data_IF_030073839721
#
_entry.id   IF_030073839721
#
_cell.length_a   1.000
_cell.length_b   1.000
_cell.length_c   1.000
_cell.angle_alpha   90.00
_cell.angle_beta   90.00
_cell.angle_gamma   90.00
#
_symmetry.space_group_name_H-M   'P 1'
#
loop_
_entity.id
_entity.type
_entity.pdbx_description
1 polymer ?
#
# COMPACT_ATOMS: atom_id res chain seq x y z
N UNK A 1 33.67 48.59 49.29
CA UNK A 1 33.75 47.69 50.02
C UNK A 1 32.85 45.93 49.98
N UNK A 2 33.29 45.09 50.07
CA UNK A 2 32.65 43.91 49.99
C UNK A 2 32.72 43.24 47.80
N UNK A 3 33.69 42.53 47.51
CA UNK A 3 34.56 40.94 48.08
C UNK A 3 33.56 40.14 48.28
N UNK A 4 33.23 39.37 47.35
CA UNK A 4 32.83 37.65 47.57
C UNK A 4 33.59 37.11 46.07
N UNK A 5 34.51 36.55 45.67
CA UNK A 5 34.33 35.53 44.38
C UNK A 5 34.06 34.52 44.89
N UNK A 6 33.48 33.70 44.07
CA UNK A 6 33.23 32.41 44.16
C UNK A 6 33.69 31.89 42.69
N UNK A 7 34.93 31.43 42.13
CA UNK A 7 35.57 30.40 41.28
C UNK A 7 34.77 28.90 41.97
N UNK A 8 34.28 28.46 40.75
CA UNK A 8 33.77 26.92 40.52
C UNK A 8 34.04 26.57 39.18
N UNK A 9 35.20 25.93 38.55
CA UNK A 9 35.59 25.45 37.55
C UNK A 9 34.66 23.83 37.42
N UNK A 10 34.10 23.91 36.33
CA UNK A 10 33.39 22.47 36.39
C UNK A 10 34.04 21.73 34.53
N UNK A 11 35.76 21.64 34.70
CA UNK A 11 36.19 20.98 33.04
C UNK A 11 35.61 19.98 33.17
N UNK A 12 34.43 19.47 32.34
CA UNK A 12 33.85 17.77 32.59
C UNK A 12 34.27 17.75 30.50
N UNK A 13 35.01 17.12 30.10
CA UNK A 13 35.78 17.08 28.49
C UNK A 13 34.85 15.79 28.15
N UNK A 14 33.45 15.92 27.67
CA UNK A 14 33.05 14.60 27.18
C UNK A 14 33.60 14.88 25.59
N UNK A 15 35.01 14.28 25.25
CA UNK A 15 35.46 13.87 24.32
C UNK A 15 35.23 12.34 24.05
N UNK A 16 34.19 11.95 23.49
CA UNK A 16 33.54 11.13 22.84
C UNK A 16 33.52 11.33 21.49
N UNK A 17 34.62 10.81 20.62
CA UNK A 17 34.70 10.88 19.45
C UNK A 17 34.31 9.84 18.79
N UNK A 18 33.12 9.77 18.49
CA UNK A 18 32.82 8.89 16.84
C UNK A 18 33.39 8.69 15.82
N UNK A 19 34.90 8.66 15.94
CA UNK A 19 35.23 7.82 14.62
C UNK A 19 34.42 6.52 14.20
N UNK A 20 33.47 6.12 14.21
CA UNK A 20 33.25 4.90 13.50
C UNK A 20 33.68 5.19 11.84
N UNK A 21 34.52 4.84 11.56
CA UNK A 21 35.20 4.19 9.98
C UNK A 21 34.21 3.47 9.65
N UNK A 22 33.30 4.00 8.95
CA UNK A 22 32.75 3.02 7.74
C UNK A 22 33.42 2.52 6.90
N UNK A 23 33.53 0.66 7.34
CA UNK A 23 34.64 -0.37 6.63
C UNK A 23 33.46 -0.37 5.34
N UNK A 24 33.24 -0.30 4.04
CA UNK A 24 32.88 -0.84 3.16
C UNK A 24 32.31 -2.22 3.22
N UNK A 25 31.59 -2.36 4.30
CA UNK A 25 30.92 -3.71 3.87
C UNK A 25 29.41 -3.31 3.19
N UNK A 26 29.78 -3.54 2.51
CA UNK A 26 28.45 -3.67 0.89
C UNK A 26 26.95 -4.08 2.21
N UNK A 27 25.97 -3.15 2.06
CA UNK A 27 24.92 -2.72 2.57
C UNK A 27 23.90 -3.99 2.04
N UNK A 28 23.86 -4.77 3.56
CA UNK A 28 23.12 -6.47 3.28
C UNK A 28 24.23 -7.33 2.88
N UNK A 29 25.29 -7.28 3.75
CA UNK A 29 26.32 -8.12 3.21
C UNK A 29 26.30 -9.50 4.51
N UNK A 30 25.38 -8.83 5.45
CA UNK A 30 25.02 -9.79 6.61
C UNK A 30 23.79 -10.74 6.33
N UNK A 31 23.27 -10.18 5.32
CA UNK A 31 21.67 -10.83 5.36
C UNK A 31 22.03 -12.14 3.94
N UNK A 32 21.25 -13.35 5.43
CA UNK A 32 21.69 -14.55 4.31
C UNK A 32 19.81 -14.70 3.69
N UNK A 33 20.12 -15.10 2.03
CA UNK A 33 19.14 -15.29 1.38
C UNK A 33 18.34 -16.45 2.34
N UNK A 34 16.88 -16.25 2.34
CA UNK A 34 15.70 -16.94 2.71
C UNK A 34 15.67 -18.16 2.07
N UNK A 35 15.53 -19.26 2.22
CA UNK A 35 15.21 -20.40 1.29
C UNK A 35 13.75 -20.79 1.53
N UNK A 36 13.35 -20.82 0.77
CA UNK A 36 11.25 -21.12 1.24
C UNK A 36 11.47 -22.65 -0.03
N UNK A 37 10.99 -23.20 0.77
CA UNK A 37 10.00 -24.16 0.10
C UNK A 37 8.34 -24.39 -0.17
N UNK A 38 8.20 -24.80 -0.72
CA UNK A 38 6.38 -24.88 -1.66
C UNK A 38 5.60 -25.36 -0.36
N UNK A 39 6.33 -26.28 0.48
CA UNK A 39 5.95 -26.97 1.61
C UNK A 39 5.82 -25.94 2.50
N UNK A 40 6.36 -24.81 3.34
CA UNK A 40 6.75 -23.78 3.85
C UNK A 40 5.42 -23.17 3.84
N UNK A 41 5.08 -22.96 2.59
CA UNK A 41 3.71 -21.98 2.42
C UNK A 41 2.53 -21.88 2.50
N UNK A 42 1.65 -21.66 3.31
CA UNK A 42 0.24 -21.66 3.65
C UNK A 42 -0.47 -21.35 2.54
N UNK A 43 -1.44 -22.00 1.77
CA UNK A 43 -2.07 -21.38 0.43
C UNK A 43 -3.18 -20.92 1.12
N UNK A 44 -3.13 -19.34 0.19
CA UNK A 44 -4.14 -18.10 0.87
C UNK A 44 -5.25 -17.91 -0.42
N UNK A 45 -6.17 -17.20 -0.54
CA UNK A 45 -6.83 -16.57 -1.26
C UNK A 45 -6.58 -15.23 -1.69
N UNK A 46 -6.38 -14.95 -2.93
CA UNK A 46 -5.64 -13.63 -3.91
C UNK A 46 -6.78 -12.95 -4.74
N UNK A 47 -7.98 -14.23 -5.15
CA UNK A 47 -8.56 -13.46 -6.28
C UNK A 47 -9.76 -13.01 -5.63
N UNK A 48 -10.11 -11.77 -5.36
CA UNK A 48 -11.25 -11.00 -4.72
C UNK A 48 -11.62 -10.41 -6.12
N UNK A 49 -11.38 -10.64 -7.03
CA UNK A 49 -12.04 -9.45 -8.74
C UNK A 49 -13.05 -10.19 -8.97
N UNK A 50 -14.54 -9.85 -8.39
CA UNK A 50 -15.72 -10.53 -9.41
C UNK A 50 -16.29 -9.29 -10.57
N UNK A 51 -16.33 -9.84 -11.71
CA UNK A 51 -15.96 -9.26 -12.77
C UNK A 51 -17.80 -8.44 -12.79
N UNK A 52 -18.01 -7.26 -13.06
CA UNK A 52 -19.35 -6.98 -13.07
C UNK A 52 -20.10 -6.98 -14.65
N UNK A 53 -21.27 -7.55 -14.48
CA UNK A 53 -21.34 -8.15 -15.88
C UNK A 53 -21.81 -6.83 -16.97
N UNK A 54 -21.59 -5.58 -17.14
CA UNK A 54 -21.58 -4.68 -17.80
C UNK A 54 -19.62 -4.63 -18.08
N UNK A 55 -19.01 -4.94 -17.12
CA UNK A 55 -17.74 -5.08 -18.31
C UNK A 55 -17.55 -6.08 -18.48
N UNK A 56 -18.08 -7.42 -18.28
CA UNK A 56 -17.90 -8.32 -19.36
C UNK A 56 -18.94 -8.62 -20.54
N UNK A 57 -20.25 -7.92 -20.49
CA UNK A 57 -20.83 -7.47 -21.92
C UNK A 57 -20.34 -6.36 -22.64
N UNK A 58 -18.98 -5.74 -22.39
CA UNK A 58 -18.63 -4.59 -23.13
C UNK A 58 -17.32 -5.24 -24.33
N UNK A 59 -17.82 -4.64 -25.50
CA UNK A 59 -16.84 -5.26 -26.55
C UNK A 59 -15.40 -4.72 -26.62
N UNK A 60 -14.67 -5.55 -27.43
CA UNK A 60 -13.26 -5.56 -27.34
C UNK A 60 -13.04 -3.40 -28.09
N UNK A 61 -13.72 -3.76 -28.71
CA UNK A 61 -13.66 -1.80 -29.63
C UNK A 61 -13.93 -0.84 -28.39
N UNK A 62 -14.89 -1.18 -27.79
CA UNK A 62 -15.54 0.06 -26.43
C UNK A 62 -14.24 0.42 -25.61
N UNK A 63 -13.44 -1.22 -25.08
CA UNK A 63 -12.29 -1.43 -24.63
C UNK A 63 -10.95 -0.48 -24.93
N UNK A 64 -10.71 -0.97 -26.12
CA UNK A 64 -9.72 0.00 -27.06
C UNK A 64 -9.87 1.50 -26.80
N UNK A 65 -11.22 1.64 -27.39
CA UNK A 65 -11.69 3.12 -27.49
C UNK A 65 -11.33 4.20 -25.84
N UNK A 66 -11.84 3.33 -24.88
CA UNK A 66 -11.80 3.95 -23.77
C UNK A 66 -10.37 3.54 -23.12
N UNK A 67 -9.12 3.00 -23.54
CA UNK A 67 -7.91 2.91 -23.28
C UNK A 67 -7.25 3.56 -23.69
N UNK A 68 -7.35 4.07 -25.05
CA UNK A 68 -6.95 5.21 -26.02
C UNK A 68 -7.20 6.53 -25.52
N UNK A 69 -8.47 7.24 -25.09
CA UNK A 69 -9.15 8.00 -24.96
C UNK A 69 -8.41 8.63 -23.15
N UNK A 70 -8.31 7.56 -22.57
CA UNK A 70 -7.73 7.45 -21.38
C UNK A 70 -6.00 7.33 -21.26
N UNK A 71 -5.27 7.44 -22.40
CA UNK A 71 -4.30 6.97 -22.76
C UNK A 71 -3.57 6.03 -21.89
N UNK A 72 -4.01 5.09 -21.87
CA UNK A 72 -4.03 4.01 -20.97
C UNK A 72 -2.93 2.49 -22.02
N UNK A 73 -1.47 2.49 -22.08
CA UNK A 73 -0.82 1.59 -22.54
C UNK A 73 -0.40 0.04 -21.73
N UNK A 74 -0.72 -1.11 -22.88
CA UNK A 74 -0.85 -2.33 -21.74
C UNK A 74 0.35 -3.60 -22.50
N UNK A 75 1.27 -3.45 -21.55
CA UNK A 75 2.09 -5.03 -21.75
C UNK A 75 1.66 -5.84 -20.87
N UNK A 76 1.60 -7.00 -21.68
CA UNK A 76 1.06 -8.55 -20.58
C UNK A 76 0.30 -9.65 -21.50
N UNK A 77 -0.25 -10.46 -20.83
CA UNK A 77 -1.02 -11.45 -21.03
C UNK A 77 -2.23 -11.27 -21.24
N UNK A 78 -3.73 -11.54 -20.89
CA UNK A 78 -4.39 -12.31 -20.40
C UNK A 78 -5.01 -10.98 -19.38
N UNK A 79 -5.14 -9.22 -19.32
CA UNK A 79 -5.68 -8.78 -19.16
C UNK A 79 -6.87 -8.06 -19.21
N UNK A 80 -7.52 -7.98 -17.78
CA UNK A 80 -9.12 -7.97 -17.75
C UNK A 80 -9.56 -6.39 -17.95
N UNK A 81 -10.55 -6.51 -18.87
CA UNK A 81 -11.02 -5.05 -18.91
C UNK A 81 -10.82 -4.22 -17.74
N UNK A 82 -10.79 -3.40 -18.17
CA UNK A 82 -11.08 -1.95 -17.22
C UNK A 82 -12.69 -1.69 -17.00
N UNK A 83 -12.97 -1.61 -15.58
CA UNK A 83 -13.28 -0.59 -15.25
C UNK A 83 -13.61 0.82 -15.65
N UNK A 84 -14.92 1.36 -15.66
CA UNK A 84 -15.14 2.75 -16.09
C UNK A 84 -15.89 3.32 -15.14
N UNK A 85 -16.68 2.72 -13.93
CA UNK A 85 -17.20 3.64 -12.84
C UNK A 85 -17.04 3.02 -11.79
N UNK A 86 -16.90 3.53 -10.79
CA UNK A 86 -17.20 2.94 -9.34
C UNK A 86 -17.97 1.49 -8.79
N UNK A 87 -18.74 1.81 -9.01
CA UNK A 87 -19.89 0.70 -9.46
C UNK A 87 -19.21 -0.92 -10.06
N UNK A 88 -18.62 -0.73 -10.68
CA UNK A 88 -18.04 -1.77 -11.99
C UNK A 88 -16.82 -2.52 -11.10
N UNK A 89 -16.41 -1.85 -9.98
CA UNK A 89 -14.92 -2.54 -9.43
C UNK A 89 -15.26 -3.82 -8.35
N UNK A 90 -16.13 -3.78 -7.95
CA UNK A 90 -17.38 -5.00 -7.07
C UNK A 90 -16.42 -4.74 -5.55
N UNK A 91 -15.60 -3.51 -5.26
CA UNK A 91 -15.53 -3.33 -3.77
C UNK A 91 -16.20 -3.68 -2.62
N UNK A 92 -16.32 -4.33 -1.46
CA UNK A 92 -17.41 -4.48 -0.79
C UNK A 92 -17.42 -2.73 -0.35
N UNK A 93 -18.98 -2.96 0.30
CA UNK A 93 -19.87 -1.65 0.62
C UNK A 93 -18.92 -0.65 1.67
N UNK A 94 -17.95 -1.31 2.26
CA UNK A 94 -17.45 -0.56 3.03
C UNK A 94 -16.15 0.16 2.55
N UNK A 95 -15.72 0.07 1.29
CA UNK A 95 -14.59 0.66 0.32
C UNK A 95 -15.32 1.41 0.24
N UNK A 96 -17.05 1.34 -0.77
CA UNK A 96 -17.51 2.06 -1.36
C UNK A 96 -18.03 3.42 -0.91
N UNK A 97 -17.94 3.23 0.32
CA UNK A 97 -18.49 4.27 1.39
C UNK A 97 -17.40 5.18 1.58
N UNK A 98 -16.30 4.75 1.20
CA UNK A 98 -15.07 5.93 1.57
C UNK A 98 -14.48 6.44 0.29
N UNK A 99 -14.67 5.82 -0.74
CA UNK A 99 -14.78 6.26 -2.10
C UNK A 99 -16.21 7.75 -2.31
N UNK A 100 -17.21 6.97 -1.67
CA UNK A 100 -18.41 8.51 -2.16
C UNK A 100 -17.90 9.15 -1.36
N UNK A 101 -16.93 9.75 -0.09
CA UNK A 101 -16.96 10.27 0.64
C UNK A 101 -15.94 11.26 0.19
N UNK A 102 -15.30 10.96 -0.93
CA UNK A 102 -13.92 11.64 -1.45
C UNK A 102 -14.71 12.42 -2.57
N UNK A 103 -15.74 12.41 -2.70
CA UNK A 103 -16.70 13.07 -3.92
C UNK A 103 -15.98 12.47 -5.31
N UNK A 104 -15.16 11.69 -5.71
CA UNK A 104 -14.68 11.47 -6.76
C UNK A 104 -16.09 10.88 -7.80
N UNK A 105 -16.20 10.87 -8.83
CA UNK A 105 -16.86 10.71 -10.03
C UNK A 105 -16.87 9.64 -10.69
N UNK A 106 -15.73 9.43 -10.97
CA UNK A 106 -15.31 8.14 -12.02
C UNK A 106 -13.82 8.01 -11.57
N UNK A 107 -13.03 6.39 -11.46
CA UNK A 107 -11.53 5.77 -11.42
C UNK A 107 -11.01 6.87 -12.55
N UNK A 108 -9.68 7.17 -11.81
CA UNK A 108 -8.42 7.23 -12.55
C UNK A 108 -8.04 6.53 -13.20
N UNK A 109 -7.37 6.94 -15.05
CA UNK A 109 -6.99 6.15 -15.61
C UNK A 109 -6.45 4.46 -15.44
N UNK A 110 -5.11 4.75 -13.88
CA UNK A 110 -4.43 4.04 -13.68
C UNK A 110 -5.49 3.01 -12.25
N UNK A 111 -6.34 3.71 -11.97
CA UNK A 111 -7.39 2.88 -11.29
C UNK A 111 -7.74 1.90 -12.06
N UNK A 112 -8.95 2.29 -12.97
CA UNK A 112 -9.70 1.81 -13.84
C UNK A 112 -8.96 0.66 -14.41
N UNK A 113 -7.69 0.27 -14.65
CA UNK A 113 -7.34 -0.75 -15.11
C UNK A 113 -6.29 -1.28 -14.19
N UNK A 114 -5.96 -0.74 -13.24
CA UNK A 114 -5.10 -1.53 -12.43
C UNK A 114 -6.14 -2.35 -10.97
N UNK A 115 -7.32 -1.72 -10.97
CA UNK A 115 -8.11 -2.44 -9.33
C UNK A 115 -8.49 -4.00 -9.93
N UNK A 116 -9.12 -3.83 -11.03
CA UNK A 116 -9.39 -5.22 -11.45
C UNK A 116 -7.86 -6.51 -11.53
N UNK A 117 -6.79 -6.05 -11.84
CA UNK A 117 -5.50 -7.01 -11.74
C UNK A 117 -5.44 -7.06 -10.37
N UNK A 118 -5.29 -5.96 -9.39
CA UNK A 118 -4.95 -5.89 -8.20
C UNK A 118 -5.28 -7.11 -7.12
N UNK A 119 -7.14 -7.39 -7.63
CA UNK A 119 -8.19 -7.85 -7.08
C UNK A 119 -8.19 -8.64 -7.51
N UNK A 120 -7.57 -9.14 -8.66
CA UNK A 120 -7.35 -11.16 -9.07
C UNK A 120 -5.93 -11.03 -8.53
N UNK A 121 -5.50 -10.40 -7.46
CA UNK A 121 -4.31 -11.00 -7.12
C UNK A 121 -3.23 -11.29 -7.72
N UNK A 122 -3.25 -10.47 -8.96
CA UNK A 122 -1.90 -10.38 -10.10
C UNK A 122 -0.58 -9.12 -9.79
N UNK A 123 -0.06 -9.85 -10.21
CA UNK A 123 1.33 -9.34 -10.40
C UNK A 123 1.44 -7.78 -11.21
N UNK A 124 1.56 -6.89 -11.08
CA UNK A 124 1.21 -5.37 -11.60
C UNK A 124 2.43 -4.78 -11.79
N UNK A 125 2.90 -4.20 -12.52
CA UNK A 125 3.54 -3.35 -12.89
C UNK A 125 3.24 -1.54 -13.33
N UNK A 126 2.82 -0.61 -12.41
CA UNK A 126 2.28 0.46 -12.60
C UNK A 126 2.96 1.80 -13.01
N UNK A 127 3.00 2.15 -13.76
CA UNK A 127 3.80 4.04 -14.45
C UNK A 127 2.45 5.06 -15.05
N UNK A 128 2.30 6.04 -13.58
CA UNK A 128 1.48 6.64 -14.14
C UNK A 128 1.90 8.15 -13.64
N UNK A 129 1.72 9.34 -13.41
CA UNK A 129 1.84 11.04 -13.61
C UNK A 129 1.67 11.10 -11.89
N UNK A 130 2.78 11.74 -11.27
CA UNK A 130 2.15 12.10 -9.80
C UNK A 130 1.06 12.78 -9.60
N UNK A 131 0.34 12.45 -8.44
CA UNK A 131 -1.46 12.86 -8.71
C UNK A 131 -2.22 12.28 -9.01
N UNK A 132 -2.32 11.01 -9.92
CA UNK A 132 -2.61 10.33 -10.89
C UNK A 132 -3.96 9.18 -10.29
N UNK A 133 -3.77 9.44 -8.67
CA UNK A 133 -4.28 8.50 -7.36
C UNK A 133 -3.90 7.08 -7.56
N UNK A 134 -2.21 6.70 -8.12
CA UNK A 134 -1.83 5.81 -7.37
C UNK A 134 -1.89 4.91 -6.70
N UNK A 135 -1.81 5.80 -5.43
CA UNK A 135 -1.52 5.59 -4.05
C UNK A 135 -2.76 4.38 -3.65
N UNK A 136 -4.26 5.23 -4.17
CA UNK A 136 -5.74 4.64 -4.01
C UNK A 136 -5.43 3.35 -4.51
N UNK A 137 -4.78 3.53 -5.52
CA UNK A 137 -5.18 2.23 -6.88
C UNK A 137 -3.98 0.84 -6.30
N UNK A 138 -3.33 0.93 -5.20
CA UNK A 138 -2.57 -0.05 -4.75
C UNK A 138 -3.30 -0.17 -3.57
N UNK A 139 -3.60 0.94 -2.49
CA UNK A 139 -4.15 0.74 -1.21
C UNK A 139 -5.83 0.13 -1.18
N UNK A 140 -6.48 0.34 -1.77
CA UNK A 140 -8.08 0.32 -1.71
C UNK A 140 -8.44 -1.74 -2.09
N UNK A 141 -7.22 -2.11 -2.91
CA UNK A 141 -7.16 -3.73 -2.95
C UNK A 141 -6.73 -3.95 -1.98
N UNK A 142 -5.30 -3.39 -1.65
CA UNK A 142 -4.87 -4.18 -0.48
C UNK A 142 -5.43 -4.21 0.76
N UNK A 143 -6.33 -3.36 1.28
CA UNK A 143 -7.57 -3.15 2.42
C UNK A 143 -8.59 -4.35 2.17
N UNK A 144 -8.58 -4.80 0.79
CA UNK A 144 -9.62 -6.13 0.65
C UNK A 144 -8.91 -7.38 0.81
N UNK A 145 -7.64 -7.47 0.99
CA UNK A 145 -6.51 -8.78 1.29
C UNK A 145 -6.55 -8.87 2.30
N UNK A 146 -6.01 -7.49 2.39
CA UNK A 146 -5.45 -7.70 4.47
C UNK A 146 -6.94 -8.49 5.10
N UNK A 147 -8.17 -7.65 4.68
CA UNK A 147 -9.73 -8.14 5.59
C UNK A 147 -9.86 -9.67 5.16
N UNK A 148 -9.32 -10.13 4.53
CA UNK A 148 -9.82 -11.39 3.81
C UNK A 148 -9.00 -12.68 4.65
N UNK A 149 -7.69 -11.84 5.20
CA UNK A 149 -6.89 -12.75 6.02
C UNK A 149 -7.18 -13.18 6.92
N UNK A 150 -6.79 -14.41 8.22
CA UNK A 150 -7.39 -14.47 9.64
C UNK A 150 -6.32 -13.26 10.25
N UNK A 151 -6.89 -13.20 11.51
CA UNK A 151 -6.48 -12.06 12.66
C UNK A 151 -4.79 -12.61 12.57
N UNK A 152 -3.77 -11.45 12.86
CA UNK A 152 -2.69 -12.08 12.91
C UNK A 152 -2.55 -12.52 14.84
N UNK A 153 -1.61 -13.34 14.70
CA UNK A 153 -1.17 -14.15 15.62
C UNK A 153 0.17 -13.36 16.67
N UNK A 154 0.60 -13.58 17.49
CA UNK A 154 2.14 -13.23 18.26
C UNK A 154 3.05 -14.01 17.64
N UNK A 155 3.86 -12.69 16.97
CA UNK A 155 4.92 -13.00 16.35
C UNK A 155 5.04 -13.35 14.66
N UNK A 156 3.52 -13.19 14.45
CA UNK A 156 3.18 -13.15 12.53
C UNK A 156 3.86 -11.77 11.87
N UNK A 157 4.33 -11.32 10.90
CA UNK A 157 4.93 -10.00 10.28
C UNK A 157 3.13 -9.57 9.41
N UNK A 158 3.79 -8.13 9.01
CA UNK A 158 2.80 -7.66 8.38
C UNK A 158 2.02 -8.63 6.85
N UNK A 159 0.67 -8.25 7.13
CA UNK A 159 0.08 -9.23 5.89
C UNK A 159 0.42 -8.19 4.24
N UNK A 160 0.48 -7.12 4.49
CA UNK A 160 1.18 -5.71 3.58
C UNK A 160 2.06 -5.65 4.14
N UNK A 161 2.88 -5.49 2.81
CA UNK A 161 4.65 -4.00 2.78
C UNK A 161 4.40 -3.20 1.96
N UNK A 162 4.90 -1.95 1.65
CA UNK A 162 4.22 -0.90 1.55
C UNK A 162 6.05 -0.41 1.31
N UNK A 163 6.54 -0.50 0.62
CA UNK A 163 8.25 0.00 -0.03
C UNK A 163 8.22 2.03 -0.38
N UNK A 164 9.00 2.72 -0.16
CA UNK A 164 9.07 3.86 -0.77
C UNK A 164 10.11 4.04 -0.39
N UNK A 165 10.91 5.02 -1.84
CA UNK A 165 12.15 5.29 -1.71
C UNK A 165 13.42 6.17 -1.10
N UNK A 166 11.69 7.07 -0.12
CA UNK A 166 11.76 8.46 0.87
C UNK A 166 10.54 8.41 1.80
N UNK A 167 11.75 9.12 3.18
CA UNK A 167 10.91 8.91 4.23
C UNK A 167 9.37 9.67 4.06
N UNK A 168 9.52 10.79 3.15
CA UNK A 168 8.37 11.71 3.52
C UNK A 168 7.11 10.73 2.36
N UNK A 169 7.68 10.28 1.45
CA UNK A 169 6.64 9.45 0.59
C UNK A 169 5.98 8.36 1.21
N UNK A 170 6.86 7.83 2.28
CA UNK A 170 6.26 6.64 2.81
C UNK A 170 5.45 7.25 3.75
N UNK A 171 5.76 8.39 4.76
CA UNK A 171 4.72 8.96 5.76
C UNK A 171 3.51 9.25 5.00
N UNK A 172 3.54 9.57 3.37
CA UNK A 172 2.65 10.30 2.73
C UNK A 172 1.53 9.01 2.68
N UNK A 173 2.19 8.03 2.04
CA UNK A 173 1.20 6.32 1.82
C UNK A 173 0.89 6.43 3.13
N UNK A 174 1.55 6.25 4.63
CA UNK A 174 1.17 6.25 5.52
C UNK A 174 -0.54 6.82 5.94
N UNK A 175 -0.17 8.34 5.49
CA UNK A 175 -1.67 9.03 5.83
C UNK A 175 -2.36 8.64 5.14
N UNK A 176 -2.37 8.73 3.59
CA UNK A 176 -3.21 8.05 2.61
C UNK A 176 -3.81 6.83 3.26
N UNK A 177 -3.07 6.12 3.96
CA UNK A 177 -3.56 4.55 4.03
C UNK A 177 -4.69 4.60 5.53
N UNK A 178 -3.95 5.57 6.42
CA UNK A 178 -4.61 5.61 7.75
C UNK A 178 -6.02 6.45 7.39
N UNK A 179 -6.43 7.08 6.54
CA UNK A 179 -7.24 8.16 5.94
C UNK A 179 -8.90 6.70 5.27
N UNK A 180 -7.90 5.60 4.44
CA UNK A 180 -9.30 5.37 4.16
C UNK A 180 -9.75 3.60 5.17
N UNK A 181 -8.67 3.44 5.60
CA UNK A 181 -8.12 2.11 6.73
C UNK A 181 -8.95 2.72 7.62
N UNK A 182 -8.81 3.90 8.80
CA UNK A 182 -9.04 4.04 10.10
C UNK A 182 -11.04 3.89 9.86
N UNK A 183 -11.44 4.40 8.79
CA UNK A 183 -13.08 4.22 8.50
C UNK A 183 -13.59 2.47 8.24
N UNK A 184 -12.25 2.08 7.10
CA UNK A 184 -12.63 0.66 7.26
C UNK A 184 -12.72 -0.41 8.60
N UNK A 185 -11.57 0.04 9.37
CA UNK A 185 -11.34 -0.61 10.38
C UNK A 185 -13.00 -0.50 11.81
N UNK A 186 -13.22 0.78 11.39
CA UNK A 186 -14.39 0.93 12.67
C UNK A 186 -15.38 0.17 12.30
N UNK A 187 -15.81 -0.09 11.07
CA UNK A 187 -16.71 -0.69 10.37
C UNK A 187 -16.93 -2.19 10.66
N UNK A 188 -15.56 -2.66 11.17
CA UNK A 188 -14.91 -4.05 11.32
C UNK A 188 -15.06 -4.00 12.77
N UNK A 189 -14.88 -3.13 13.37
CA UNK A 189 -14.99 -3.79 15.14
C UNK A 189 -16.31 -4.24 15.51
N UNK A 190 -17.19 -4.26 14.94
CA UNK A 190 -18.17 -5.70 15.58
C UNK A 190 -17.94 -6.77 15.13
N UNK A 191 -16.72 -7.01 14.41
CA UNK A 191 -16.06 -8.39 14.29
C UNK A 191 -14.92 -8.98 15.20
N UNK A 192 -13.59 -7.78 15.34
CA UNK A 192 -12.46 -8.49 15.43
C UNK A 192 -11.29 -7.23 15.77
N UNK A 193 -10.60 -7.36 16.94
CA UNK A 193 -9.37 -6.26 17.20
C UNK A 193 -8.79 -6.39 15.86
N UNK A 194 -8.56 -4.80 15.01
CA UNK A 194 -7.51 -4.56 14.23
C UNK A 194 -5.99 -3.90 14.91
N UNK A 195 -5.18 -4.15 14.78
CA UNK A 195 -4.11 -3.56 15.24
C UNK A 195 -3.51 -3.06 14.03
N UNK A 196 -2.57 -0.99 14.12
CA UNK A 196 -1.76 -0.69 13.70
C UNK A 196 -0.88 -1.55 12.85
N UNK A 197 -0.40 -2.62 13.44
CA UNK A 197 0.73 -3.64 12.63
C UNK A 197 0.25 -4.23 11.89
N UNK A 198 -1.04 -3.87 10.95
CA UNK A 198 -0.92 -4.76 9.94
C UNK A 198 -0.59 -4.25 8.79
N UNK A 199 0.25 -2.54 7.95
CA UNK A 199 0.90 -2.00 7.58
C UNK A 199 2.10 -1.50 7.92
N UNK A 200 2.89 -2.21 7.64
CA UNK A 200 4.69 -1.89 7.43
C UNK A 200 5.12 -1.12 6.22
#
# INVERSE_FOLDING_TARGET
GYGGGYGGGYGGGYGGGYGGGYSGEELGAGLNKATWSEADLVPFEKNFYKEDPRVTERSDEQVAEFRRAKEITLRGSNVPKPVMTFDETGYPDYIMREINKLGFTEPSPIQSQAWPLAMSGRDLVAIAETGSGKTIGFALPSFVHIKAQPPLQYGDGPIALILAPTRELAVQIQNECSRFGSPIHASAQESAQWDRRHIA
#
